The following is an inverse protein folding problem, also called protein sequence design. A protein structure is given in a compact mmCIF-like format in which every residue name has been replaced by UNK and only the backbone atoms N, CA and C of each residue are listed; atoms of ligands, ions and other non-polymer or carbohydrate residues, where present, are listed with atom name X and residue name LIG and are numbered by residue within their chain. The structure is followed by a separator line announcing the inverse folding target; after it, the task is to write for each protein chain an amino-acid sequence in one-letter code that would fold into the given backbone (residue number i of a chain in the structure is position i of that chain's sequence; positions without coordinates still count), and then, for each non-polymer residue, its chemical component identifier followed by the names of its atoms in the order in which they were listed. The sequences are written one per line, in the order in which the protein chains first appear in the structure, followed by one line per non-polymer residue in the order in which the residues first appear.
data_IF_839886054055
#
_entry.id   IF_839886054055
#
_cell.length_a   1.000
_cell.length_b   1.000
_cell.length_c   1.000
_cell.angle_alpha   90.00
_cell.angle_beta   90.00
_cell.angle_gamma   90.00
#
_symmetry.space_group_name_H-M   'P 1'
#
loop_
_entity.id
_entity.type
_entity.pdbx_description
1 polymer ?
#
# COMPACT_ATOMS: atom_id res chain seq x y z
N UNK A 1 -5.75 6.85 -21.62
CA UNK A 1 -5.54 7.49 -23.12
C UNK A 1 -5.34 9.07 -22.21
N UNK A 2 -4.58 10.04 -22.92
CA UNK A 2 -3.87 11.29 -22.64
C UNK A 2 -5.36 12.16 -21.96
N UNK A 3 -4.93 13.27 -21.00
CA UNK A 3 -6.20 14.21 -21.09
C UNK A 3 -6.26 14.64 -22.06
N UNK A 4 -6.04 15.46 -22.59
CA UNK A 4 -6.00 16.68 -24.06
C UNK A 4 -6.78 15.38 -25.30
N UNK A 5 -6.77 14.30 -25.15
CA UNK A 5 -7.59 13.39 -25.85
C UNK A 5 -8.82 13.40 -25.73
N UNK A 6 -9.10 13.12 -24.16
CA UNK A 6 -10.00 13.07 -23.28
C UNK A 6 -11.30 14.17 -23.57
N UNK A 7 -10.64 15.39 -23.20
CA UNK A 7 -10.92 16.43 -23.22
C UNK A 7 -11.20 16.78 -25.01
N UNK A 8 -10.99 16.87 -25.50
CA UNK A 8 -11.28 16.64 -27.05
C UNK A 8 -12.64 15.81 -27.85
N UNK A 9 -12.63 14.83 -27.12
CA UNK A 9 -13.60 13.72 -27.08
C UNK A 9 -14.88 14.01 -25.98
N UNK A 10 -14.95 14.72 -25.39
CA UNK A 10 -15.80 15.36 -24.21
C UNK A 10 -15.96 13.87 -23.54
N UNK A 11 -15.01 13.11 -23.07
CA UNK A 11 -15.15 12.22 -22.21
C UNK A 11 -14.63 12.34 -20.83
N UNK A 12 -15.12 11.63 -19.75
CA UNK A 12 -14.14 11.04 -18.66
C UNK A 12 -14.16 9.63 -18.29
N UNK A 13 -13.50 9.77 -16.65
CA UNK A 13 -13.04 8.61 -16.28
C UNK A 13 -14.46 7.64 -16.33
N UNK A 14 -14.28 6.34 -16.89
CA UNK A 14 -15.58 5.65 -17.05
C UNK A 14 -16.66 6.17 -17.91
N UNK A 15 -16.73 7.02 -18.41
CA UNK A 15 -16.84 6.90 -19.83
C UNK A 15 -16.92 5.75 -21.23
N UNK A 16 -17.98 4.78 -21.71
CA UNK A 16 -17.68 4.41 -22.73
C UNK A 16 -17.58 4.49 -23.73
N UNK A 17 -16.09 4.50 -25.03
CA UNK A 17 -15.94 4.69 -26.16
C UNK A 17 -16.10 3.23 -26.80
N UNK A 18 -16.27 2.99 -28.47
CA UNK A 18 -15.92 2.19 -29.05
C UNK A 18 -14.33 2.94 -29.64
N UNK A 19 -13.62 1.54 -29.88
CA UNK A 19 -12.57 1.43 -30.67
C UNK A 19 -12.98 0.77 -31.69
N UNK A 20 -12.62 1.47 -33.09
CA UNK A 20 -12.93 0.41 -34.47
C UNK A 20 -10.99 0.48 -35.21
N UNK A 21 -10.82 -0.46 -35.76
CA UNK A 21 -10.16 -0.64 -36.13
C UNK A 21 -10.21 -1.37 -37.48
N UNK A 22 -9.42 -2.01 -38.63
CA UNK A 22 -9.87 -2.42 -38.94
C UNK A 22 -10.13 -3.62 -38.89
N UNK A 23 -9.44 -4.41 -38.27
CA UNK A 23 -9.84 -5.77 -37.64
C UNK A 23 -10.98 -6.31 -37.10
N UNK A 24 -11.43 -5.09 -36.00
CA UNK A 24 -12.72 -5.18 -35.00
C UNK A 24 -12.70 -3.85 -34.49
N UNK A 25 -13.99 -3.98 -33.58
CA UNK A 25 -14.87 -3.09 -32.64
C UNK A 25 -15.03 -3.74 -31.25
N UNK A 26 -14.56 -2.57 -30.20
CA UNK A 26 -14.57 -2.85 -29.35
C UNK A 26 -15.12 -1.68 -27.90
N UNK A 27 -15.90 -2.18 -27.40
CA UNK A 27 -16.86 -1.07 -26.45
C UNK A 27 -15.83 -1.06 -25.33
N UNK A 28 -15.11 0.16 -24.68
CA UNK A 28 -14.21 0.02 -23.45
C UNK A 28 -14.19 1.41 -22.51
N UNK A 29 -14.02 1.23 -21.10
CA UNK A 29 -14.54 2.11 -20.17
C UNK A 29 -13.01 3.04 -20.68
N UNK A 30 -13.17 4.66 -20.17
CA UNK A 30 -11.98 5.38 -20.57
C UNK A 30 -10.95 5.46 -18.70
N UNK A 31 -9.94 5.45 -19.10
CA UNK A 31 -9.20 5.61 -18.25
C UNK A 31 -8.37 6.54 -18.54
N UNK A 32 -8.49 7.89 -17.64
CA UNK A 32 -6.94 9.20 -18.45
C UNK A 32 -5.74 8.66 -17.25
N UNK A 33 -4.85 8.87 -18.26
CA UNK A 33 -3.51 8.74 -17.39
C UNK A 33 -2.38 9.61 -18.31
N UNK A 34 -2.10 10.69 -17.77
CA UNK A 34 -1.64 11.80 -17.85
C UNK A 34 0.22 11.54 -18.43
N UNK A 35 0.92 10.14 -18.14
CA UNK A 35 1.87 9.64 -18.62
C UNK A 35 2.20 8.71 -19.65
N UNK A 36 0.45 8.51 -20.75
CA UNK A 36 0.74 8.37 -22.04
C UNK A 36 0.97 9.39 -23.19
N UNK A 37 1.19 9.19 -24.36
CA UNK A 37 1.60 9.78 -25.29
C UNK A 37 -0.31 10.48 -25.91
N UNK A 38 -0.44 11.62 -26.53
CA UNK A 38 -1.00 12.34 -26.91
C UNK A 38 -1.83 11.89 -27.86
N UNK A 39 -1.31 10.96 -29.10
CA UNK A 39 -1.97 10.28 -29.50
C UNK A 39 -1.61 8.55 -29.79
N UNK A 40 -1.95 8.25 -28.60
CA UNK A 40 -1.78 6.77 -28.18
C UNK A 40 -2.72 6.55 -26.79
N UNK A 41 -3.69 5.24 -27.84
CA UNK A 41 -4.98 4.81 -26.84
C UNK A 41 -3.97 3.39 -26.17
N UNK A 42 -3.99 3.23 -24.90
CA UNK A 42 -3.23 1.73 -24.17
C UNK A 42 -4.59 1.19 -23.70
N UNK A 43 -4.97 -0.20 -23.82
CA UNK A 43 -5.77 -1.24 -23.74
C UNK A 43 -5.05 -2.55 -22.91
N UNK A 44 -4.99 -2.54 -22.09
CA UNK A 44 -4.76 -3.83 -21.41
C UNK A 44 -4.95 -5.31 -21.91
N UNK A 45 -4.33 -6.27 -22.00
CA UNK A 45 -4.34 -7.73 -22.51
C UNK A 45 -5.01 -8.22 -21.11
N UNK A 46 -5.52 -9.65 -21.68
CA UNK A 46 -5.77 -10.72 -20.11
C UNK A 46 -7.13 -10.32 -19.70
N UNK A 47 -8.36 -9.51 -20.67
CA UNK A 47 -9.45 -9.61 -20.36
C UNK A 47 -10.37 -10.33 -21.28
N UNK A 48 -11.91 -10.93 -21.19
CA UNK A 48 -12.54 -11.19 -22.64
C UNK A 48 -12.49 -12.60 -22.58
N UNK A 49 -12.47 -13.46 -21.34
CA UNK A 49 -12.20 -14.67 -21.36
C UNK A 49 -13.68 -15.51 -21.79
N UNK A 50 -13.51 -16.63 -22.19
CA UNK A 50 -15.02 -17.02 -22.34
C UNK A 50 -14.81 -18.71 -22.18
N UNK A 51 -13.48 -19.12 -21.70
CA UNK A 51 -13.44 -20.12 -21.04
C UNK A 51 -12.59 -20.85 -19.92
N UNK A 52 -12.13 -19.15 -19.43
CA UNK A 52 -11.12 -18.93 -18.75
C UNK A 52 -11.61 -19.75 -16.95
N UNK A 53 -13.00 -20.15 -16.82
CA UNK A 53 -13.95 -20.11 -15.82
C UNK A 53 -14.38 -19.32 -15.06
N UNK A 54 -14.83 -19.08 -14.13
CA UNK A 54 -15.72 -18.50 -12.91
C UNK A 54 -15.52 -16.99 -12.86
N UNK A 55 -14.22 -16.74 -12.91
CA UNK A 55 -13.49 -15.66 -12.29
C UNK A 55 -13.00 -14.61 -13.36
N UNK A 56 -12.74 -15.13 -14.50
CA UNK A 56 -12.40 -14.73 -15.42
C UNK A 56 -13.40 -14.45 -17.16
N UNK A 57 -14.34 -15.55 -16.89
CA UNK A 57 -15.25 -15.56 -17.88
C UNK A 57 -16.47 -14.24 -18.39
N UNK A 58 -15.96 -13.60 -18.83
CA UNK A 58 -17.33 -12.57 -19.35
C UNK A 58 -16.44 -11.41 -18.36
N UNK A 59 -15.78 -11.57 -18.02
CA UNK A 59 -14.80 -10.28 -17.37
C UNK A 59 -13.98 -9.57 -18.41
N UNK A 60 -14.02 -8.24 -18.68
CA UNK A 60 -13.94 -7.49 -19.59
C UNK A 60 -13.74 -7.75 -20.92
N UNK A 61 -13.14 -6.60 -21.70
CA UNK A 61 -12.95 -7.13 -23.42
C UNK A 61 -11.60 -7.72 -23.81
N UNK A 62 -11.50 -8.71 -24.85
CA UNK A 62 -10.63 -9.39 -25.68
C UNK A 62 -9.71 -8.22 -26.08
N UNK A 63 -8.65 -7.45 -26.24
CA UNK A 63 -8.22 -6.58 -27.07
C UNK A 63 -7.81 -7.47 -28.03
N UNK A 64 -7.17 -8.60 -28.54
CA UNK A 64 -6.83 -9.44 -29.19
C UNK A 64 -7.65 -8.78 -30.63
N UNK A 65 -9.01 -8.41 -30.39
CA UNK A 65 -9.99 -8.75 -31.82
C UNK A 65 -9.52 -7.32 -32.50
N UNK A 66 -8.70 -6.32 -31.79
CA UNK A 66 -8.31 -4.75 -32.47
C UNK A 66 -7.03 -4.90 -33.23
N UNK A 67 -6.72 -6.27 -33.25
CA UNK A 67 -5.31 -6.36 -33.93
C UNK A 67 -4.88 -7.38 -34.83
N UNK A 68 -4.03 -7.70 -35.81
CA UNK A 68 -3.85 -8.82 -36.89
C UNK A 68 -4.21 -10.25 -36.30
N UNK A 69 -4.50 -11.34 -36.48
CA UNK A 69 -3.72 -12.61 -36.35
C UNK A 69 -2.77 -13.00 -37.08
N UNK A 70 -1.07 -11.74 -37.28
CA UNK A 70 0.08 -12.10 -37.93
C UNK A 70 1.22 -12.15 -36.73
N UNK A 71 2.32 -12.60 -37.14
CA UNK A 71 3.19 -12.48 -36.62
C UNK A 71 4.07 -11.62 -37.33
N UNK A 72 5.07 -10.84 -36.35
CA UNK A 72 5.68 -9.48 -37.51
C UNK A 72 7.09 -10.63 -37.17
N UNK A 73 7.16 -9.89 -38.79
CA UNK A 73 8.04 -10.48 -39.61
C UNK A 73 9.50 -11.22 -39.44
N UNK A 74 10.13 -9.73 -38.81
CA UNK A 74 11.48 -9.83 -37.94
C UNK A 74 11.81 -10.91 -36.57
N UNK A 75 10.79 -10.52 -35.72
CA UNK A 75 11.04 -11.20 -34.43
C UNK A 75 10.33 -12.17 -34.19
N UNK A 76 9.29 -12.98 -35.28
CA UNK A 76 8.23 -13.81 -35.29
C UNK A 76 7.45 -13.76 -33.83
N UNK A 77 7.00 -12.58 -33.42
CA UNK A 77 6.25 -12.19 -32.45
C UNK A 77 4.90 -11.84 -32.30
N UNK A 78 3.56 -11.58 -31.73
CA UNK A 78 2.71 -11.62 -32.03
C UNK A 78 2.68 -10.01 -32.38
N UNK A 79 2.06 -9.33 -32.98
CA UNK A 79 1.32 -7.98 -32.99
C UNK A 79 0.86 -7.77 -32.01
N UNK A 80 1.19 -6.28 -31.05
CA UNK A 80 1.11 -5.85 -30.13
C UNK A 80 0.46 -3.83 -30.35
N UNK A 81 0.68 -3.70 -31.50
CA UNK A 81 0.20 -2.59 -31.40
C UNK A 81 -0.04 -2.39 -33.04
N UNK A 82 -1.55 -1.36 -33.78
CA UNK A 82 -2.14 -1.06 -34.85
C UNK A 82 -2.29 0.78 -34.52
N UNK A 83 -1.72 1.49 -35.65
CA UNK A 83 -1.39 2.60 -36.25
C UNK A 83 -2.61 3.44 -36.22
N UNK A 84 -3.47 2.47 -36.88
CA UNK A 84 -4.91 3.61 -37.40
C UNK A 84 -5.94 3.07 -36.24
N UNK A 85 -7.02 3.97 -35.73
CA UNK A 85 -7.81 3.30 -34.52
C UNK A 85 -9.08 4.90 -34.58
N UNK A 86 -10.08 4.54 -34.74
CA UNK A 86 -11.17 5.45 -34.90
C UNK A 86 -11.83 4.93 -33.09
N UNK A 87 -11.92 6.48 -32.44
CA UNK A 87 -12.49 6.54 -31.11
C UNK A 87 -14.20 7.39 -31.36
N UNK A 88 -15.27 6.19 -30.82
CA UNK A 88 -16.21 6.90 -30.56
C UNK A 88 -16.83 7.35 -29.53
N UNK A 89 -17.47 8.31 -28.67
CA UNK A 89 -18.19 8.06 -27.32
C UNK A 89 -19.61 7.04 -27.74
N UNK A 90 -20.11 6.24 -26.87
CA UNK A 90 -20.99 5.82 -27.00
C UNK A 90 -22.24 6.41 -25.71
N UNK A 91 -21.69 7.37 -24.81
CA UNK A 91 -22.86 7.93 -24.25
C UNK A 91 -23.59 7.21 -23.36
N UNK A 92 -22.74 5.84 -22.93
CA UNK A 92 -23.00 5.27 -21.93
C UNK A 92 -21.58 5.09 -20.95
N UNK A 93 -22.04 4.74 -19.62
CA UNK A 93 -21.16 5.31 -18.59
C UNK A 93 -21.16 3.89 -17.62
N UNK A 94 -19.71 3.43 -17.10
CA UNK A 94 -19.31 2.45 -16.63
C UNK A 94 -18.45 2.38 -15.39
N UNK A 95 -19.18 2.02 -14.31
CA UNK A 95 -18.60 2.52 -13.28
C UNK A 95 -17.43 1.81 -12.54
N UNK A 96 -16.26 2.72 -12.75
CA UNK A 96 -14.86 1.90 -12.73
C UNK A 96 -14.74 1.50 -11.10
N UNK A 97 -14.35 0.51 -10.37
CA UNK A 97 -14.23 0.18 -9.58
C UNK A 97 -12.01 0.38 -9.38
N UNK A 98 -12.04 1.65 -8.44
CA UNK A 98 -10.94 1.70 -8.22
C UNK A 98 -10.73 1.81 -6.71
N UNK A 99 -9.34 1.32 -5.71
CA UNK A 99 -8.69 1.89 -4.79
C UNK A 99 -8.23 2.78 -4.75
N UNK A 100 -7.54 3.40 -5.65
CA UNK A 100 -6.83 4.36 -6.06
C UNK A 100 -7.77 5.98 -5.53
N UNK A 101 -7.30 6.73 -4.50
CA UNK A 101 -7.58 7.83 -4.09
C UNK A 101 -7.49 8.87 -4.86
N UNK A 102 -7.30 9.68 -4.36
CA UNK A 102 -6.90 11.18 -5.16
C UNK A 102 -4.96 11.12 -5.78
N UNK A 103 -5.70 11.39 -7.13
CA UNK A 103 -3.72 10.88 -8.10
C UNK A 103 -2.82 11.95 -7.05
N UNK A 104 -3.05 13.06 -6.94
CA UNK A 104 -2.23 14.11 -6.26
C UNK A 104 -1.98 14.11 -4.77
N UNK A 105 -1.43 14.50 -4.37
CA UNK A 105 -0.74 14.53 -2.57
C UNK A 105 -1.49 15.80 -2.12
N UNK A 106 -2.40 16.75 -2.78
CA UNK A 106 -2.49 18.46 -2.16
C UNK A 106 -1.73 18.76 -1.60
N UNK A 107 -0.27 18.99 -2.02
CA UNK A 107 0.90 20.02 -1.55
C UNK A 107 0.70 19.18 0.25
N UNK A 108 0.61 17.90 0.19
CA UNK A 108 1.04 16.77 1.79
C UNK A 108 2.38 16.28 1.26
N UNK A 109 3.29 16.51 2.60
CA UNK A 109 4.36 15.67 2.76
C UNK A 109 4.52 14.23 2.51
N UNK A 110 4.02 13.30 1.76
CA UNK A 110 3.30 11.97 2.01
C UNK A 110 4.53 11.03 1.54
N UNK A 111 4.56 11.49 0.13
CA UNK A 111 5.84 10.97 -0.50
C UNK A 111 6.66 11.90 -1.47
N UNK A 112 7.63 12.56 0.10
CA UNK A 112 8.40 13.35 -0.27
C UNK A 112 9.51 12.65 -1.32
N UNK A 113 10.38 14.13 -1.97
CA UNK A 113 11.80 13.84 -3.08
C UNK A 113 12.76 14.23 -2.24
N UNK A 114 14.02 14.10 -2.77
CA UNK A 114 14.76 14.87 -2.43
C UNK A 114 15.57 14.98 -3.75
N UNK A 115 16.40 15.95 -4.86
CA UNK A 115 17.22 16.03 -6.06
C UNK A 115 18.59 15.44 -5.35
N UNK A 116 19.56 14.60 -6.31
CA UNK A 116 20.47 14.27 -6.20
C UNK A 116 21.32 15.42 -5.93
N UNK A 117 21.10 16.43 -6.30
CA UNK A 117 22.06 17.91 -5.82
C UNK A 117 22.09 18.05 -4.39
N UNK A 118 20.97 18.05 -3.91
CA UNK A 118 20.43 18.39 -2.83
C UNK A 118 21.05 17.60 -1.43
N UNK A 119 21.39 16.07 -1.77
CA UNK A 119 22.01 14.83 -1.11
C UNK A 119 23.19 15.15 -0.60
N UNK A 120 24.29 16.00 -1.06
CA UNK A 120 25.23 16.28 -0.88
C UNK A 120 25.32 17.49 -0.07
N UNK A 121 24.78 18.44 -0.64
CA UNK A 121 24.87 19.93 0.57
C UNK A 121 24.16 19.35 1.35
N UNK A 122 24.60 19.05 2.51
CA UNK A 122 24.16 18.16 3.64
C UNK A 122 22.91 19.38 4.43
N UNK A 123 21.77 18.78 4.18
CA UNK A 123 21.27 19.84 4.35
C UNK A 123 21.08 20.54 5.96
N UNK A 124 21.18 21.53 6.22
CA UNK A 124 21.10 22.31 7.12
C UNK A 124 19.46 22.18 7.89
N UNK A 125 19.56 21.60 8.32
CA UNK A 125 18.38 20.64 8.57
C UNK A 125 17.25 21.68 7.52
N UNK A 126 16.19 21.08 7.03
CA UNK A 126 14.96 21.65 6.78
C UNK A 126 14.23 20.60 7.58
N UNK A 127 14.07 21.09 8.80
CA UNK A 127 13.22 21.41 9.80
C UNK A 127 12.15 22.29 9.06
N UNK A 128 11.38 21.89 9.14
CA UNK A 128 10.20 22.76 8.70
C UNK A 128 10.16 24.08 9.93
N UNK A 129 10.35 25.25 9.24
CA UNK A 129 10.15 26.53 10.32
C UNK A 129 9.02 27.00 10.80
N UNK A 130 8.77 26.27 11.83
CA UNK A 130 7.50 25.75 11.84
C UNK A 130 7.91 24.66 13.64
N UNK A 131 8.02 25.71 14.49
CA UNK A 131 8.43 24.98 15.78
C UNK A 131 6.98 24.28 16.36
N UNK A 132 7.06 22.45 16.07
CA UNK A 132 6.10 21.63 16.93
C UNK A 132 6.90 22.01 18.03
N UNK A 133 6.32 21.85 19.53
CA UNK A 133 6.52 21.66 20.58
C UNK A 133 7.26 20.60 20.75
N UNK A 134 7.80 20.02 22.06
CA UNK A 134 8.30 18.40 22.05
C UNK A 134 7.27 17.63 21.85
N UNK A 135 7.99 16.51 21.52
CA UNK A 135 7.28 15.22 21.53
C UNK A 135 6.28 14.63 22.35
N UNK A 136 5.22 14.10 22.80
CA UNK A 136 5.00 13.29 23.78
C UNK A 136 4.73 12.03 23.66
N UNK A 137 5.09 11.30 24.56
CA UNK A 137 4.81 10.06 25.12
C UNK A 137 3.70 9.80 25.65
N UNK A 138 2.74 8.67 25.21
CA UNK A 138 1.20 8.11 26.04
C UNK A 138 2.20 6.93 26.58
N UNK A 139 1.77 7.04 28.02
CA UNK A 139 2.30 6.15 29.27
C UNK A 139 0.88 5.36 29.23
N UNK A 140 1.13 3.90 29.19
CA UNK A 140 -0.26 3.17 29.81
C UNK A 140 -1.03 3.59 31.28
N UNK A 141 -0.33 4.17 32.04
CA UNK A 141 -0.93 4.94 33.30
C UNK A 141 -0.63 6.05 33.38
N UNK A 142 -0.37 6.64 32.96
CA UNK A 142 -0.17 8.21 33.19
C UNK A 142 -0.36 9.22 32.56
N UNK A 143 -0.87 9.60 31.29
CA UNK A 143 -1.33 10.15 30.61
C UNK A 143 -0.24 10.50 29.41
N UNK A 144 0.11 11.48 29.14
CA UNK A 144 1.18 12.03 28.38
C UNK A 144 2.31 12.77 28.94
N UNK A 145 3.75 12.11 28.34
CA UNK A 145 5.10 12.27 29.29
C UNK A 145 5.69 13.08 28.43
N UNK A 146 5.79 14.40 28.26
CA UNK A 146 6.67 15.33 27.52
C UNK A 146 8.25 14.49 27.18
N UNK A 147 8.58 14.33 25.97
CA UNK A 147 10.09 13.35 25.63
C UNK A 147 10.58 14.98 25.17
N UNK A 148 11.80 15.46 25.40
CA UNK A 148 12.38 16.49 24.63
C UNK A 148 12.89 15.30 23.33
N UNK A 149 12.98 15.75 22.28
CA UNK A 149 13.32 14.95 21.22
C UNK A 149 12.88 15.99 20.21
N UNK A 150 13.96 15.85 18.56
CA UNK A 150 13.69 16.85 17.38
C UNK A 150 12.39 15.81 16.61
N UNK A 151 12.13 14.97 17.22
CA UNK A 151 10.94 14.06 16.73
C UNK A 151 11.96 13.31 14.88
N UNK A 152 12.53 13.33 15.13
CA UNK A 152 13.62 12.68 13.61
C UNK A 152 13.53 10.88 13.92
N UNK A 153 13.27 10.42 12.53
CA UNK A 153 13.26 8.89 12.38
C UNK A 153 14.33 7.97 13.61
N UNK A 154 15.57 8.65 13.79
CA UNK A 154 16.69 7.84 14.68
C UNK A 154 15.97 8.53 15.73
N UNK A 155 15.33 9.09 16.55
CA UNK A 155 14.88 9.13 17.65
C UNK A 155 14.22 8.24 18.52
N UNK A 156 13.88 6.64 17.51
CA UNK A 156 12.87 6.01 17.70
C UNK A 156 13.69 4.49 18.13
N UNK A 157 13.15 3.89 18.93
CA UNK A 157 11.75 4.03 20.08
C UNK A 157 12.10 5.61 20.85
N UNK A 158 11.34 5.83 21.65
CA UNK A 158 11.36 7.27 22.35
C UNK A 158 12.21 6.46 23.73
N UNK A 159 13.03 7.30 23.96
CA UNK A 159 13.29 7.09 25.52
C UNK A 159 12.50 6.82 26.73
N UNK A 160 12.32 6.02 27.21
CA UNK A 160 11.33 5.62 28.34
C UNK A 160 10.25 5.40 27.99
N UNK A 161 10.22 5.13 26.35
CA UNK A 161 8.62 4.24 26.05
C UNK A 161 8.64 2.47 26.34
N UNK A 162 7.37 2.54 27.28
CA UNK A 162 6.89 1.27 27.64
C UNK A 162 5.79 1.19 26.59
N UNK A 163 5.92 -0.92 26.51
CA UNK A 163 5.22 -0.94 25.36
C UNK A 163 4.04 -1.87 26.07
N UNK A 164 2.78 -2.04 25.96
CA UNK A 164 1.88 -2.87 26.62
C UNK A 164 2.15 -2.95 28.27
N UNK A 165 1.10 -3.64 29.36
CA UNK A 165 1.32 -3.86 30.65
C UNK A 165 2.33 -4.35 31.20
N UNK A 166 3.38 -5.70 30.44
CA UNK A 166 3.79 -6.46 30.90
C UNK A 166 5.35 -6.61 30.05
N UNK A 167 5.44 -5.49 29.68
CA UNK A 167 6.84 -5.55 28.52
C UNK A 167 8.00 -4.82 29.69
N UNK A 168 8.95 -5.72 29.49
CA UNK A 168 10.46 -5.22 30.11
C UNK A 168 11.16 -4.76 28.98
N UNK A 169 12.26 -4.02 29.43
CA UNK A 169 13.38 -3.20 28.71
C UNK A 169 13.95 -4.01 27.18
N UNK A 170 14.18 -5.63 27.70
CA UNK A 170 14.73 -6.73 26.92
C UNK A 170 14.12 -6.88 25.74
N UNK A 171 12.44 -6.88 25.67
CA UNK A 171 12.03 -7.14 24.31
C UNK A 171 12.18 -6.13 23.26
N UNK A 172 12.24 -7.08 21.72
CA UNK A 172 12.83 -6.42 20.37
C UNK A 172 11.96 -5.28 20.64
N UNK A 173 11.91 -4.13 20.01
CA UNK A 173 10.52 -3.37 18.87
C UNK A 173 11.09 -3.69 17.37
N UNK A 174 9.95 -4.20 17.41
CA UNK A 174 9.89 -4.60 15.54
C UNK A 174 9.76 -3.02 14.81
N UNK A 175 10.49 -3.18 13.91
CA UNK A 175 10.08 -1.96 12.77
C UNK A 175 10.59 -2.03 11.62
N UNK A 176 9.84 -1.27 10.65
CA UNK A 176 9.93 -1.10 8.90
C UNK A 176 10.32 -0.36 8.61
N UNK A 177 11.66 0.02 7.58
CA UNK A 177 11.76 0.60 6.90
C UNK A 177 11.48 0.50 5.46
N UNK A 178 11.54 1.38 4.50
CA UNK A 178 10.92 1.34 3.27
C UNK A 178 11.60 2.48 2.27
N UNK A 179 12.35 2.23 1.16
CA UNK A 179 13.05 2.78 0.57
C UNK A 179 12.24 3.70 -0.93
N UNK A 180 11.70 4.33 -0.85
CA UNK A 180 11.04 4.59 -1.80
C UNK A 180 11.55 5.08 -3.42
N UNK A 181 13.12 5.26 -3.36
CA UNK A 181 13.66 5.71 -4.52
C UNK A 181 13.47 3.93 -5.26
N UNK A 182 13.62 2.63 -4.57
CA UNK A 182 13.64 1.53 -5.28
C UNK A 182 12.51 1.03 -5.22
N UNK A 183 11.45 1.51 -4.95
CA UNK A 183 9.95 1.37 -4.86
C UNK A 183 9.49 1.40 -6.26
N UNK A 184 9.32 0.18 -7.06
CA UNK A 184 8.50 0.39 -8.58
C UNK A 184 6.90 -0.16 -8.62
N UNK A 185 6.51 0.28 -7.51
CA UNK A 185 5.25 -0.37 -7.57
C UNK A 185 5.06 -1.67 -8.08
N UNK A 186 5.36 -2.34 -7.93
CA UNK A 186 5.25 -3.80 -8.58
C UNK A 186 3.75 -4.14 -8.03
N UNK A 187 3.45 -4.00 -6.81
CA UNK A 187 2.77 -4.81 -5.85
C UNK A 187 2.64 -5.87 -5.74
N UNK A 188 4.06 -6.57 -6.15
CA UNK A 188 4.36 -7.67 -5.12
C UNK A 188 3.87 -7.96 -3.61
N UNK A 189 4.11 -7.13 -2.92
CA UNK A 189 3.79 -7.16 -1.69
C UNK A 189 2.80 -7.06 -0.92
N UNK A 190 1.64 -6.40 -1.89
CA UNK A 190 0.05 -6.80 -1.26
C UNK A 190 -0.40 -8.13 -1.67
N UNK A 191 0.29 -8.78 -3.08
CA UNK A 191 0.07 -10.28 -2.88
C UNK A 191 0.80 -11.33 -1.88
N UNK A 192 1.59 -10.81 -1.79
CA UNK A 192 1.96 -11.69 -0.22
C UNK A 192 1.66 -11.46 0.39
N UNK A 193 1.36 -10.14 0.70
CA UNK A 193 0.62 -10.09 2.10
C UNK A 193 -0.60 -10.57 2.10
N UNK A 194 -1.00 -10.75 1.04
CA UNK A 194 -2.69 -11.65 0.60
C UNK A 194 -2.64 -12.95 1.10
N UNK A 195 -1.83 -13.72 0.28
CA UNK A 195 -1.40 -15.10 0.34
C UNK A 195 -1.00 -15.31 1.68
N UNK A 196 -0.31 -14.47 2.51
CA UNK A 196 0.26 -15.10 3.46
C UNK A 196 -0.37 -15.05 5.04
N UNK A 197 -1.41 -13.94 4.31
CA UNK A 197 -2.34 -13.46 5.67
C UNK A 197 -3.94 -13.69 6.06
N UNK A 198 -4.38 -14.42 4.53
CA UNK A 198 -5.50 -15.10 4.16
C UNK A 198 -5.91 -14.09 4.04
N UNK A 199 -5.59 -13.01 3.57
CA UNK A 199 -6.58 -11.55 3.53
C UNK A 199 -7.43 -12.04 2.10
N UNK A 200 -8.72 -11.59 2.06
CA UNK A 200 -9.85 -12.65 1.14
C UNK A 200 -9.61 -10.88 0.30
N UNK A 201 -10.28 -12.08 -1.06
CA UNK A 201 -10.52 -11.13 -2.18
C UNK A 201 -11.83 -10.27 -2.47
N UNK A 202 -12.71 -8.95 -2.86
CA UNK A 202 -13.33 -8.81 -2.80
C UNK A 202 -13.92 -8.65 -4.53
N UNK A 203 -15.48 -8.73 -4.49
CA UNK A 203 -15.90 -8.58 -6.30
C UNK A 203 -15.36 -6.59 -6.69
N UNK A 204 -15.90 -6.82 -7.99
CA UNK A 204 -15.41 -5.46 -8.17
C UNK A 204 -16.62 -4.47 -7.46
N UNK A 205 -18.29 -4.76 -7.43
CA UNK A 205 -18.90 -3.97 -6.69
C UNK A 205 -18.85 -3.79 -5.54
N UNK A 206 -17.62 -4.51 -4.54
CA UNK A 206 -17.47 -3.90 -3.47
C UNK A 206 -16.19 -2.98 -3.24
N UNK A 207 -15.31 -3.27 -4.03
CA UNK A 207 -13.98 -2.33 -4.71
C UNK A 207 -14.96 -1.03 -4.82
N UNK A 208 -15.77 -1.09 -5.65
CA UNK A 208 -16.37 0.30 -6.15
C UNK A 208 -16.83 1.05 -4.90
N UNK A 209 -17.54 0.44 -3.87
CA UNK A 209 -17.75 1.15 -2.75
C UNK A 209 -16.95 1.16 -1.40
N UNK A 210 -15.76 1.70 -1.79
CA UNK A 210 -14.53 1.27 -0.91
C UNK A 210 -14.20 0.44 0.15
N UNK A 211 -14.87 -0.92 -0.16
CA UNK A 211 -14.81 -2.23 0.88
C UNK A 211 -13.52 -3.20 0.07
N UNK A 212 -12.25 -2.66 0.00
CA UNK A 212 -11.10 -3.33 -0.85
C UNK A 212 -10.77 -3.73 1.13
N UNK A 213 -9.96 -5.48 1.03
CA UNK A 213 -9.66 -5.63 1.86
C UNK A 213 -8.29 -5.34 2.38
N UNK A 214 -7.33 -4.81 1.26
CA UNK A 214 -6.07 -5.16 1.25
C UNK A 214 -5.08 -4.23 2.55
N UNK A 215 -4.10 -5.27 2.67
CA UNK A 215 -3.90 -4.98 4.30
C UNK A 215 -2.28 -4.02 3.81
N UNK A 216 -2.37 -3.98 3.04
CA UNK A 216 -0.67 -2.78 1.92
C UNK A 216 -1.69 -2.61 0.86
N UNK A 217 -1.69 -0.93 0.45
CA UNK A 217 -2.55 0.12 -0.37
C UNK A 217 -1.35 0.08 -0.70
N UNK A 218 -0.94 0.25 -2.44
CA UNK A 218 0.10 0.84 -3.08
C UNK A 218 -0.35 2.16 -3.22
N UNK A 219 0.16 3.23 -2.87
CA UNK A 219 -0.68 4.71 -3.38
C UNK A 219 0.13 5.08 -4.40
N UNK A 220 -0.48 5.98 -4.99
CA UNK A 220 0.14 6.59 -6.26
C UNK A 220 -0.31 7.67 -6.29
N UNK A 221 0.81 8.96 -6.85
CA UNK A 221 1.00 9.97 -6.67
C UNK A 221 1.51 10.77 -8.31
N UNK A 222 1.10 11.73 -8.49
CA UNK A 222 1.81 12.37 -10.00
C UNK A 222 1.96 13.63 -9.49
N UNK A 223 3.27 13.60 -9.41
CA UNK A 223 3.66 15.27 -9.77
C UNK A 223 4.70 15.52 -10.84
N UNK A 224 4.14 17.23 -11.39
CA UNK A 224 4.50 18.02 -12.76
C UNK A 224 5.58 18.39 -12.01
N UNK A 225 6.43 17.71 -12.91
CA UNK A 225 8.02 18.85 -13.26
C UNK A 225 7.63 19.71 -14.37
N UNK A 226 8.48 20.81 -14.05
CA UNK A 226 8.99 21.51 -15.14
C UNK A 226 9.49 20.78 -16.14
N UNK A 227 8.55 21.00 -17.80
CA UNK A 227 8.69 20.40 -19.27
C UNK A 227 10.19 20.37 -20.05
N UNK A 228 10.70 21.24 -19.35
CA UNK A 228 12.17 21.37 -19.36
C UNK A 228 13.28 19.99 -19.25
N UNK A 229 12.57 19.44 -18.78
CA UNK A 229 13.35 18.47 -18.61
C UNK A 229 12.97 16.68 -18.54
N UNK A 230 13.73 15.70 -18.58
CA UNK A 230 12.96 14.52 -19.25
C UNK A 230 11.95 13.97 -18.66
N UNK A 231 10.54 13.98 -19.43
CA UNK A 231 9.22 13.58 -19.06
C UNK A 231 8.51 14.98 -17.99
N UNK A 232 7.07 15.26 -18.35
CA UNK A 232 6.66 16.64 -17.24
C UNK A 232 5.67 15.73 -16.37
N UNK A 233 6.03 14.16 -15.97
CA UNK A 233 5.26 13.52 -15.10
C UNK A 233 6.31 13.11 -14.13
N UNK A 234 6.62 13.24 -13.10
CA UNK A 234 7.24 12.37 -11.82
C UNK A 234 5.92 11.45 -11.27
N UNK A 235 6.18 10.19 -11.11
CA UNK A 235 5.34 9.04 -10.74
C UNK A 235 6.12 8.37 -9.18
N UNK A 236 5.48 8.68 -7.91
CA UNK A 236 6.20 8.37 -6.85
C UNK A 236 4.52 7.22 -6.28
N UNK A 237 5.55 5.96 -5.78
CA UNK A 237 4.72 5.34 -5.14
C UNK A 237 4.95 5.19 -3.79
N UNK A 238 3.95 4.72 -3.12
CA UNK A 238 4.20 4.46 -1.60
C UNK A 238 3.43 3.40 -1.30
N UNK A 239 4.12 1.60 -0.65
CA UNK A 239 3.08 0.91 0.24
C UNK A 239 2.79 1.47 1.25
N UNK A 240 1.49 1.95 1.48
CA UNK A 240 1.22 2.22 2.88
C UNK A 240 0.46 0.53 3.49
N UNK A 241 0.20 1.38 4.76
CA UNK A 241 0.04 -0.10 5.74
C UNK A 241 -0.25 0.10 7.09
N UNK A 242 -0.76 -0.78 8.01
CA UNK A 242 -0.11 -0.58 9.48
C UNK A 242 0.92 -0.16 10.19
N UNK A 243 1.17 1.33 10.72
CA UNK A 243 2.66 2.21 10.89
C UNK A 243 2.69 1.13 12.14
N UNK A 244 1.71 0.57 12.87
CA UNK A 244 2.00 0.01 14.24
C UNK A 244 2.81 1.17 15.05
N UNK A 245 2.11 2.32 15.35
CA UNK A 245 1.80 3.59 16.04
C UNK A 245 2.36 3.48 17.36
N UNK A 246 3.35 4.56 17.68
CA UNK A 246 3.51 3.83 19.80
C UNK A 246 2.03 4.27 20.52
N UNK A 247 2.37 5.79 20.08
CA UNK A 247 0.85 6.62 20.40
C UNK A 247 -0.42 6.04 19.70
N UNK A 248 -0.82 4.81 19.42
CA UNK A 248 -1.82 4.44 18.20
C UNK A 248 -3.01 5.05 19.02
N UNK A 249 -3.84 6.28 17.75
CA UNK A 249 -4.93 6.51 18.37
C UNK A 249 -6.20 5.10 18.26
N UNK A 250 -5.75 4.67 17.53
CA UNK A 250 -6.88 3.30 16.76
C UNK A 250 -7.01 2.14 18.44
N UNK A 251 -6.21 2.14 19.35
CA UNK A 251 -6.74 1.62 20.24
C UNK A 251 -7.41 2.16 21.67
N UNK A 252 -7.13 3.39 21.76
CA UNK A 252 -8.12 4.06 23.34
C UNK A 252 -9.24 3.95 22.79
N UNK A 253 -9.72 3.94 21.55
CA UNK A 253 -11.02 4.21 21.03
C UNK A 253 -11.33 2.70 20.83
N UNK A 254 -11.25 1.44 21.35
CA UNK A 254 -11.88 0.43 20.94
C UNK A 254 -12.02 -0.11 22.44
N UNK A 255 -14.01 -0.20 22.32
CA UNK A 255 -14.66 -0.67 23.58
C UNK A 255 -14.35 -2.03 24.55
N UNK A 256 -13.54 -2.64 23.27
CA UNK A 256 -13.19 -4.11 23.38
C UNK A 256 -11.92 -4.56 24.27
N UNK A 257 -11.10 -3.41 23.65
CA UNK A 257 -9.70 -3.76 24.30
C UNK A 257 -9.28 -5.08 23.38
N UNK A 258 -10.03 -5.06 21.53
CA UNK A 258 -9.54 -5.81 20.85
C UNK A 258 -8.03 -5.19 20.16
N UNK A 259 -7.28 -4.54 20.16
CA UNK A 259 -6.61 -3.40 19.98
C UNK A 259 -5.67 -3.33 21.21
N UNK A 260 -4.38 -3.31 21.39
CA UNK A 260 -3.18 -3.17 22.28
C UNK A 260 -2.30 -3.19 21.72
N UNK A 261 -1.25 -3.06 22.50
CA UNK A 261 0.39 -2.72 22.50
C UNK A 261 0.66 -3.89 23.23
N UNK A 262 1.45 -5.33 22.60
CA UNK A 262 2.19 -6.13 22.95
C UNK A 262 3.43 -5.44 23.48
N UNK A 263 4.22 -6.55 24.56
CA UNK A 263 5.58 -6.31 24.73
C UNK A 263 6.46 -5.51 24.39
N UNK A 264 6.51 -6.23 23.25
CA UNK A 264 7.71 -6.32 21.63
C UNK A 264 7.11 -4.98 20.64
N UNK A 265 5.95 -4.38 20.93
CA UNK A 265 5.86 -3.24 20.32
C UNK A 265 5.02 -3.02 18.95
N UNK A 266 4.45 -4.37 18.98
CA UNK A 266 2.99 -4.72 17.77
C UNK A 266 1.87 -3.98 18.53
N UNK A 267 1.54 -2.79 17.77
CA UNK A 267 0.19 -2.85 17.28
C UNK A 267 -0.77 -4.30 17.10
N UNK A 268 -1.26 -4.74 18.46
CA UNK A 268 -1.97 -6.35 17.90
C UNK A 268 -3.54 -6.13 17.74
N UNK A 269 -4.07 -6.93 16.79
CA UNK A 269 -5.61 -7.01 16.75
C UNK A 269 -5.68 -8.58 16.85
N UNK A 270 -6.99 -8.30 18.03
CA UNK A 270 -7.46 -9.78 18.14
C UNK A 270 -8.75 -9.86 17.27
N UNK A 271 -8.61 -10.62 16.69
CA UNK A 271 -9.74 -10.74 15.53
C UNK A 271 -10.94 -11.25 16.10
N UNK A 272 -10.96 -12.61 17.31
CA UNK A 272 -12.09 -13.08 18.03
C UNK A 272 -12.77 -11.82 19.43
N UNK A 273 -11.62 -10.98 19.72
CA UNK A 273 -12.40 -10.00 20.71
C UNK A 273 -13.32 -8.75 19.71
N UNK A 274 -13.19 -8.96 18.75
CA UNK A 274 -13.43 -7.33 17.72
C UNK A 274 -14.93 -7.37 17.41
N UNK A 275 -15.75 -6.47 18.42
CA UNK A 275 -17.47 -6.35 17.75
C UNK A 275 -17.77 -5.77 16.99
N UNK A 276 -17.01 -5.43 16.09
CA UNK A 276 -17.21 -4.44 14.98
C UNK A 276 -17.94 -3.07 14.73
N UNK A 277 -17.08 -2.64 15.78
CA UNK A 277 -17.77 -1.01 15.84
C UNK A 277 -17.30 -0.20 14.99
N UNK A 278 -15.80 -0.60 13.93
CA UNK A 278 -15.51 0.29 13.52
C UNK A 278 -14.70 1.57 13.70
N UNK A 279 -15.05 2.08 14.92
CA UNK A 279 -14.49 3.50 15.46
C UNK A 279 -13.00 3.36 15.60
N UNK A 280 -12.09 2.42 15.44
CA UNK A 280 -10.68 2.19 14.88
C UNK A 280 -10.14 2.15 14.00
N UNK A 281 -11.30 2.67 12.39
CA UNK A 281 -10.75 2.63 11.30
C UNK A 281 -11.00 4.42 10.98
N UNK A 282 -12.12 4.80 12.16
CA UNK A 282 -12.43 6.57 12.25
C UNK A 282 -10.77 7.10 12.43
N UNK A 283 -10.21 6.59 13.59
CA UNK A 283 -9.03 7.42 14.19
C UNK A 283 -8.06 6.94 13.81
N UNK A 284 -8.07 6.22 13.07
CA UNK A 284 -6.92 5.89 12.06
C UNK A 284 -6.35 6.57 11.42
N UNK A 285 -4.72 7.27 11.63
CA UNK A 285 -5.29 8.50 10.52
C UNK A 285 -4.54 8.02 8.92
N UNK A 286 -4.12 6.88 8.72
CA UNK A 286 -3.63 6.36 7.43
C UNK A 286 -4.57 5.52 6.66
N UNK A 287 -6.34 5.25 7.57
CA UNK A 287 -7.49 4.29 7.22
C UNK A 287 -6.86 3.21 6.42
N UNK A 288 -5.79 2.66 7.73
CA UNK A 288 -5.20 0.90 6.95
C UNK A 288 -6.05 -0.21 7.55
N UNK A 289 -7.16 0.23 8.52
CA UNK A 289 -7.92 -0.71 9.27
C UNK A 289 -9.01 -1.16 8.25
N UNK A 290 -8.85 -2.37 7.91
CA UNK A 290 -9.95 -3.05 7.12
C UNK A 290 -10.74 -3.78 7.45
N UNK A 291 -12.74 -4.02 7.25
CA UNK A 291 -13.70 -4.24 7.68
C UNK A 291 -14.59 -5.38 7.01
N UNK A 292 -14.30 -6.35 7.61
CA UNK A 292 -15.11 -7.76 6.67
C UNK A 292 -16.23 -7.23 7.28
N UNK A 293 -17.24 -6.62 5.83
CA UNK A 293 -18.36 -6.37 5.99
C UNK A 293 -19.42 -7.87 5.84
N UNK A 294 -18.81 -9.09 4.84
CA UNK A 294 -19.32 -9.99 4.49
C UNK A 294 -18.30 -11.31 4.83
N UNK A 295 -19.01 -12.81 4.86
CA UNK A 295 -18.31 -13.64 5.61
C UNK A 295 -17.71 -14.28 3.65
N UNK A 296 -16.82 -14.12 3.69
CA UNK A 296 -15.92 -14.68 2.37
C UNK A 296 -14.88 -15.78 2.51
N UNK A 297 -15.38 -16.77 3.09
CA UNK A 297 -15.13 -18.20 3.52
C UNK A 297 -16.45 -19.04 3.22
N UNK A 298 -17.06 -18.82 3.07
CA UNK A 298 -18.76 -19.38 2.88
C UNK A 298 -18.74 -20.32 1.66
N UNK A 299 -19.44 -21.81 1.56
CA UNK A 299 -19.39 -22.81 0.50
C UNK A 299 -20.02 -21.85 -0.56
N UNK A 300 -21.68 -21.37 0.42
CA UNK A 300 -22.43 -20.53 -1.10
C UNK A 300 -22.33 -19.11 -0.70
N UNK A 301 -22.56 -18.62 -1.95
CA UNK A 301 -22.02 -16.61 -1.93
C UNK A 301 -23.66 -16.56 -0.85
N UNK A 302 -23.31 -15.66 0.18
CA UNK A 302 -24.75 -14.78 0.64
C UNK A 302 -25.36 -13.88 -0.41
N UNK A 303 -24.35 -13.39 -1.35
CA UNK A 303 -24.28 -12.28 -2.14
C UNK A 303 -23.90 -12.47 -3.34
N UNK A 304 -24.03 -12.34 -4.56
CA UNK A 304 -23.25 -12.49 -6.20
C UNK A 304 -22.22 -11.15 -5.56
N UNK A 305 -20.94 -11.49 -6.48
CA UNK A 305 -19.91 -11.00 -6.10
C UNK A 305 -19.24 -11.09 -4.51
N UNK A 306 -19.31 -11.46 -4.03
CA UNK A 306 -18.81 -11.70 -2.54
C UNK A 306 -17.60 -12.96 -3.21
N UNK A 307 -16.17 -12.82 -2.52
CA UNK A 307 -15.34 -13.98 -2.57
C UNK A 307 -15.85 -15.04 -1.69
N UNK A 308 -15.94 -16.02 -2.28
CA UNK A 308 -16.07 -17.79 -1.86
C UNK A 308 -14.50 -18.11 -2.44
N UNK A 309 -14.17 -18.87 -0.94
CA UNK A 309 -13.28 -19.83 -1.45
C UNK A 309 -13.90 -21.23 -1.77
N UNK A 310 -13.56 -22.19 -2.72
CA UNK A 310 -14.47 -23.34 -3.02
C UNK A 310 -13.15 -24.43 -2.35
N UNK A 311 -13.67 -25.43 -2.49
CA UNK A 311 -12.81 -26.67 -2.43
C UNK A 311 -11.95 -26.48 -3.72
N UNK A 312 -10.91 -26.88 -4.81
CA UNK A 312 -9.69 -27.11 -2.95
C UNK A 312 -8.80 -25.74 -2.78
N UNK A 313 -9.68 -24.24 -3.17
CA UNK A 313 -8.73 -23.52 -2.98
C UNK A 313 -8.48 -23.29 -1.30
N UNK A 314 -9.14 -23.55 -0.53
CA UNK A 314 -9.03 -23.65 0.72
C UNK A 314 -7.79 -23.72 1.15
N UNK A 315 -7.15 -24.79 0.86
CA UNK A 315 -5.87 -25.54 0.95
C UNK A 315 -5.00 -24.13 0.98
N UNK A 316 -4.61 -23.62 0.12
CA UNK A 316 -3.99 -22.30 0.12
C UNK A 316 -3.96 -21.35 1.27
N UNK A 317 -4.84 -21.36 2.25
CA UNK A 317 -4.96 -20.62 3.42
C UNK A 317 -3.58 -20.95 4.65
N UNK A 318 -3.19 -20.42 4.86
CA UNK A 318 -2.04 -20.50 6.13
C UNK A 318 -2.94 -21.09 7.26
N UNK A 319 -2.38 -22.14 8.04
CA UNK A 319 -2.73 -22.71 8.96
C UNK A 319 -2.56 -21.45 9.86
N UNK A 320 -1.29 -21.39 10.04
CA UNK A 320 -0.82 -20.39 11.40
C UNK A 320 -1.54 -19.03 11.58
N UNK A 321 -2.40 -18.72 10.51
CA UNK A 321 -3.21 -17.02 10.48
C UNK A 321 -4.69 -17.58 10.45
N UNK A 322 -5.63 -17.02 11.32
CA UNK A 322 -6.88 -16.81 11.46
C UNK A 322 -7.54 -16.77 10.40
N UNK A 323 -8.53 -17.85 9.47
CA UNK A 323 -9.69 -16.76 8.69
C UNK A 323 -10.27 -16.18 9.77
N UNK A 324 -10.67 -15.07 9.24
CA UNK A 324 -11.64 -14.32 9.67
C UNK A 324 -13.03 -14.14 9.59
N UNK A 325 -14.35 -14.16 9.96
CA UNK A 325 -15.20 -14.10 9.86
C UNK A 325 -15.73 -12.96 9.63
N UNK A 326 -17.07 -12.54 9.29
CA UNK A 326 -18.01 -10.90 9.41
C UNK A 326 -17.67 -9.92 10.56
N UNK A 327 -18.17 -9.18 10.23
CA UNK A 327 -18.01 -8.10 11.71
C UNK A 327 -16.54 -7.66 12.25
N UNK A 328 -15.58 -8.38 12.09
CA UNK A 328 -14.35 -8.16 11.81
C UNK A 328 -13.14 -7.15 11.65
N UNK A 329 -12.69 -6.24 12.10
CA UNK A 329 -11.65 -5.57 11.74
C UNK A 329 -9.76 -5.85 11.73
N UNK A 330 -9.63 -5.71 10.42
CA UNK A 330 -8.23 -6.52 9.98
C UNK A 330 -7.37 -5.21 9.96
N UNK A 331 -6.14 -5.27 9.78
CA UNK A 331 -4.67 -5.28 9.60
C UNK A 331 -3.51 -5.60 9.42
N UNK A 332 -2.58 -4.88 8.54
CA UNK A 332 -0.85 -5.71 8.74
C UNK A 332 -0.81 -5.57 10.35
N UNK A 333 -0.09 -7.01 10.55
CA UNK A 333 0.15 -7.28 11.73
C UNK A 333 1.74 -7.76 11.94
N UNK A 334 2.39 -7.00 10.72
CA UNK A 334 3.81 -7.40 10.94
C UNK A 334 4.37 -9.00 10.45
N UNK A 335 3.46 -9.38 9.90
CA UNK A 335 2.97 -11.16 9.79
C UNK A 335 3.40 -11.70 11.37
N UNK A 336 2.92 -11.35 12.23
CA UNK A 336 3.21 -11.59 13.74
C UNK A 336 3.21 -13.35 13.79
N UNK A 337 2.51 -14.15 13.06
CA UNK A 337 2.51 -15.45 13.03
C UNK A 337 4.14 -15.95 12.90
N UNK A 338 4.78 -15.12 11.80
CA UNK A 338 6.15 -15.43 11.22
C UNK A 338 7.11 -15.10 12.32
N UNK A 339 6.60 -13.79 13.17
CA UNK A 339 7.59 -13.25 14.76
C UNK A 339 7.24 -14.49 15.55
N UNK A 340 5.80 -15.18 15.70
CA UNK A 340 6.33 -15.61 16.62
C UNK A 340 6.48 -17.26 16.38
N UNK A 341 6.57 -18.07 15.51
CA UNK A 341 7.13 -18.99 14.98
C UNK A 341 8.56 -18.72 15.21
N UNK A 342 9.41 -17.84 14.69
CA UNK A 342 10.87 -17.66 14.66
C UNK A 342 11.40 -17.11 16.30
N UNK A 343 10.34 -16.63 17.21
CA UNK A 343 10.95 -17.01 18.80
C UNK A 343 11.02 -18.37 19.34
N UNK A 344 9.75 -18.71 18.91
CA UNK A 344 9.27 -20.02 19.65
C UNK A 344 10.71 -20.77 18.93
N UNK A 345 11.01 -21.08 17.61
CA UNK A 345 11.96 -21.92 17.38
C UNK A 345 13.32 -21.96 18.07
N UNK A 346 13.85 -20.66 18.04
CA UNK A 346 14.46 -19.43 18.96
C UNK A 346 15.15 -20.25 20.42
N UNK A 347 13.84 -20.25 20.70
CA UNK A 347 13.76 -21.19 22.36
C UNK A 347 14.47 -22.68 22.61
N UNK A 348 13.98 -23.37 21.25
CA UNK A 348 13.88 -24.96 20.94
C UNK A 348 15.81 -24.90 20.62
N UNK A 349 15.78 -24.39 19.53
CA UNK A 349 17.05 -24.42 18.39
C UNK A 349 18.17 -24.01 18.38
N UNK A 350 17.93 -23.07 19.83
CA UNK A 350 19.11 -21.83 19.92
C UNK A 350 19.28 -21.07 19.08
N UNK A 351 18.54 -20.82 18.23
CA UNK A 351 18.90 -19.41 17.24
C UNK A 351 18.32 -18.04 17.60
N UNK A 352 18.97 -17.02 16.77
CA UNK A 352 18.29 -15.42 17.01
C UNK A 352 17.13 -15.52 16.80
N UNK A 353 16.45 -15.10 17.59
CA UNK A 353 14.79 -15.00 18.12
C UNK A 353 14.48 -13.74 17.09
N UNK A 354 15.29 -12.78 16.92
CA UNK A 354 15.41 -11.58 16.36
C UNK A 354 15.17 -11.61 14.58
N UNK A 355 15.79 -12.64 14.15
CA UNK A 355 15.85 -12.76 12.52
C UNK A 355 14.65 -13.38 11.97
N UNK A 356 13.53 -12.01 11.58
CA UNK A 356 12.30 -12.41 11.05
C UNK A 356 12.23 -11.83 9.66
N UNK A 357 11.94 -12.44 9.21
CA UNK A 357 11.95 -11.72 7.40
C UNK A 357 10.22 -12.27 7.10
N UNK A 358 9.70 -11.13 7.15
CA UNK A 358 7.75 -10.88 6.59
C UNK A 358 7.92 -11.07 5.01
N UNK A 359 6.34 -11.24 4.76
CA UNK A 359 5.95 -11.42 3.32
C UNK A 359 6.17 -10.72 2.36
N UNK A 360 6.53 -9.31 3.03
CA UNK A 360 5.77 -8.12 2.46
C UNK A 360 7.43 -7.85 1.93
N UNK A 361 8.63 -7.99 2.87
CA UNK A 361 10.08 -7.90 2.59
C UNK A 361 10.44 -8.88 1.77
N UNK A 362 9.94 -10.12 1.73
CA UNK A 362 10.39 -11.48 1.02
C UNK A 362 9.80 -11.02 -0.58
N UNK A 363 8.87 -10.51 -0.53
CA UNK A 363 8.73 -10.68 -2.08
C UNK A 363 9.04 -9.28 -3.11
N UNK A 364 9.55 -8.74 -2.14
CA UNK A 364 9.98 -7.25 -2.39
C UNK A 364 11.41 -7.21 -3.60
N UNK A 365 11.43 -7.50 -4.76
CA UNK A 365 12.39 -7.73 -5.39
C UNK A 365 13.57 -6.62 -5.62
N UNK A 366 13.06 -5.41 -5.39
CA UNK A 366 13.95 -4.26 -5.15
C UNK A 366 14.61 -4.22 -3.69
N UNK A 367 13.70 -5.07 -3.21
CA UNK A 367 14.63 -5.13 -1.59
C UNK A 367 14.81 -3.60 -1.15
N UNK A 368 13.20 -3.04 -1.47
CA UNK A 368 13.02 -1.98 -0.84
C UNK A 368 12.81 -1.64 0.54
N UNK A 369 11.62 -3.00 1.09
CA UNK A 369 11.71 -3.13 2.64
C UNK A 369 12.14 -4.08 3.07
N UNK A 370 11.99 -2.95 4.82
CA UNK A 370 13.46 -3.77 5.46
C UNK A 370 12.92 -3.88 6.54
N UNK A 371 12.59 -4.92 7.49
CA UNK A 371 11.68 -5.46 8.75
C UNK A 371 12.53 -6.09 9.70
N UNK A 372 12.93 -5.60 11.29
CA UNK A 372 13.90 -6.45 12.02
C UNK A 372 13.52 -5.48 13.46
N UNK A 373 13.95 -5.98 14.47
CA UNK A 373 14.33 -5.23 15.73
C UNK A 373 15.25 -4.16 15.50
N UNK A 374 14.85 -2.79 15.91
CA UNK A 374 15.35 -1.37 15.61
C UNK A 374 16.41 -0.83 16.83
N UNK A 375 16.18 -1.75 18.18
CA UNK A 375 17.02 -1.45 19.67
C UNK A 375 17.60 -2.45 18.83
N UNK A 376 17.84 -3.30 18.18
CA UNK A 376 19.73 -3.71 17.72
C UNK A 376 19.93 -2.85 16.81
N UNK A 377 21.31 -2.28 17.28
CA UNK A 377 21.94 -1.18 16.41
C UNK A 377 22.83 -1.63 15.18
N UNK A 378 23.12 -3.17 14.83
CA UNK A 378 23.52 -3.60 14.04
C UNK A 378 22.58 -4.09 12.73
N UNK A 379 20.96 -4.08 13.11
CA UNK A 379 20.05 -4.25 12.23
C UNK A 379 20.14 -3.50 11.15
N UNK A 380 19.27 -3.89 10.04
CA UNK A 380 19.24 -3.86 8.90
C UNK A 380 18.59 -2.00 8.92
N UNK A 381 17.25 -2.67 9.84
CA UNK A 381 16.26 -1.29 9.90
C UNK A 381 16.69 -0.23 10.85
N UNK A 382 17.82 -0.63 11.50
CA UNK A 382 18.67 0.40 12.48
C UNK A 382 19.33 1.28 11.58
N UNK A 383 20.33 0.87 10.71
CA UNK A 383 20.73 1.66 9.85
C UNK A 383 19.99 2.28 9.08
N UNK A 384 18.92 1.81 8.16
CA UNK A 384 18.17 1.93 7.12
C UNK A 384 17.72 3.57 7.85
N UNK A 385 17.19 3.61 9.01
CA UNK A 385 16.58 4.43 9.67
C UNK A 385 17.10 5.85 9.98
N UNK A 386 18.37 5.68 9.90
CA UNK A 386 19.40 6.83 10.26
C UNK A 386 20.00 7.66 8.86
N UNK A 387 19.43 6.87 7.56
CA UNK A 387 19.61 7.66 6.67
C UNK A 387 19.00 8.96 6.49
N UNK A 388 19.75 9.95 5.87
CA UNK A 388 18.84 11.56 6.32
C UNK A 388 17.81 11.87 5.20
N UNK A 389 17.47 10.47 4.65
CA UNK A 389 16.19 10.50 3.49
C UNK A 389 14.85 10.29 4.46
N UNK A 390 15.81 9.83 5.47
CA UNK A 390 14.17 8.97 6.17
C UNK A 390 13.40 10.17 6.97
N UNK A 391 11.96 9.78 7.12
CA UNK A 391 11.01 10.66 7.00
C UNK A 391 10.02 9.48 8.00
N UNK A 392 8.71 9.89 8.86
CA UNK A 392 7.49 9.21 9.20
C UNK A 392 6.25 9.85 8.25
N UNK A 393 5.65 8.94 7.81
CA UNK A 393 4.47 10.05 7.35
C UNK A 393 3.41 10.28 8.84
N UNK A 394 3.15 11.75 8.06
CA UNK A 394 2.64 12.26 9.07
C UNK A 394 2.74 12.23 10.67
N UNK A 395 4.02 12.18 10.85
CA UNK A 395 4.08 12.04 12.41
C UNK A 395 3.99 13.80 13.25
N UNK A 396 4.80 14.56 12.54
CA UNK A 396 4.85 15.70 12.43
C UNK A 396 3.19 16.58 13.46
N UNK A 397 2.82 16.08 12.55
CA UNK A 397 1.09 16.45 12.77
C UNK A 397 0.10 15.93 13.49
N UNK A 398 0.44 14.84 13.94
CA UNK A 398 -0.10 13.28 14.30
C UNK A 398 0.39 13.08 16.02
N UNK A 399 1.53 13.50 16.03
CA UNK A 399 2.38 12.30 17.19
C UNK A 399 2.19 11.12 17.07
N UNK A 400 1.84 10.45 16.23
CA UNK A 400 1.82 8.87 16.80
C UNK A 400 2.18 8.03 16.56
N UNK A 401 3.55 8.53 16.47
CA UNK A 401 4.93 7.89 16.28
C UNK A 401 5.32 6.70 15.75
N UNK A 402 5.29 6.49 14.35
CA UNK A 402 5.17 5.41 13.48
C UNK A 402 6.22 4.44 13.53
N UNK A 403 5.77 2.86 13.88
CA UNK A 403 7.70 2.26 13.60
C UNK A 403 7.71 1.47 12.17
N UNK A 404 7.38 2.32 10.99
CA UNK A 404 7.98 2.53 9.70
C UNK A 404 8.36 3.68 9.52
N UNK A 405 9.44 3.90 9.03
CA UNK A 405 9.90 4.65 8.16
C UNK A 405 10.27 4.61 6.89
N UNK A 406 10.07 5.69 6.28
CA UNK A 406 10.17 5.42 4.70
C UNK A 406 11.58 6.77 4.40
N UNK A 407 11.87 6.06 3.39
CA UNK A 407 13.10 7.41 3.18
C UNK A 407 12.46 7.67 1.70
N UNK A 408 12.89 8.92 1.49
CA UNK A 408 12.39 10.09 0.65
C UNK A 408 13.12 9.42 -0.76
N UNK A 409 12.17 9.99 -2.26
CA UNK A 409 13.14 9.10 -3.24
C UNK A 409 13.99 10.40 -3.94
N UNK A 410 14.80 9.76 -4.51
CA UNK A 410 16.22 10.51 -5.07
C UNK A 410 15.35 11.10 -6.91
N UNK A 411 15.50 12.01 -6.88
CA UNK A 411 15.14 12.48 -8.42
C UNK A 411 16.34 13.26 -8.90
N UNK A 412 16.65 13.41 -10.12
CA UNK A 412 17.52 14.01 -11.10
C UNK A 412 16.70 15.13 -11.39
N UNK A 413 15.84 15.81 -11.56
CA UNK A 413 15.70 17.35 -11.54
C UNK A 413 15.07 17.66 -10.16
N UNK A 414 15.70 19.27 -9.98
CA UNK A 414 14.87 19.87 -9.13
C UNK A 414 13.25 19.68 -7.97
N UNK A 415 13.54 19.50 -7.29
CA UNK A 415 12.28 19.14 -6.16
C UNK A 415 11.80 20.49 -5.76
N UNK A 416 10.76 21.08 -5.31
CA UNK A 416 10.59 22.07 -4.91
C UNK A 416 10.30 22.38 -3.17
N UNK A 417 10.41 23.25 -2.13
CA UNK A 417 11.09 23.13 -0.89
C UNK A 417 10.38 22.04 0.03
N UNK A 418 8.91 21.96 0.21
CA UNK A 418 8.19 20.85 0.81
C UNK A 418 8.14 19.67 -0.08
N UNK A 419 9.23 19.49 -0.77
CA UNK A 419 9.51 17.95 -1.22
C UNK A 419 8.31 17.15 -2.34
N UNK A 420 8.20 18.49 -3.11
CA UNK A 420 6.73 18.38 -3.97
C UNK A 420 7.41 18.31 -5.67
#
# INVERSE_FOLDING_TARGET
MHPDRAELLGVENGDMVSLTTDYGTLDVPVWIYPGIRKDVVGLAMGGGHTGAGRFADGNGVNPMELIPAETETLSGGLVHFVTKVRIAPTGNHYQLASISGSDTQSNRPITPAVSLGDLNHGTEGHSEEGGHGPFKELQALGGFVPVETEGLPEDYPLPGSKHGEYGDDEEPRWAMAVDLDKCTGCSSCIVACQAENNVPWVGEGQVAMGRDMGWIRLERYYEKVDATQAGPLDIRFMPMRCQHCNNAPCEPVCPVFATYHTPDGLNAQVYNRCVGTRYCANNCPYKVRVYNWYTFTDEEPVREGLGHIPEPMNWQLNPDVTVRENGIMEKCSFCVHRIRDAQNRAVVEGRDPNKVVVACQQSCAADAIVFGNIKDPDSKVAHVSKDQRAYRVLNEMTNTQPAVSYLKKVTFHEVGPEGH
#
